data_IF_795123801639
#
_entry.id   IF_795123801639
#
_cell.length_a   1.000
_cell.length_b   1.000
_cell.length_c   1.000
_cell.angle_alpha   90.00
_cell.angle_beta   90.00
_cell.angle_gamma   90.00
#
_symmetry.space_group_name_H-M   'P 1'
#
loop_
_entity.id
_entity.type
_entity.pdbx_description
1 polymer ?
#
# COMPACT_ATOMS: atom_id res chain seq x y z
N UNK A 1 30.04 14.94 11.69
CA UNK A 1 28.75 15.78 10.85
C UNK A 1 28.20 15.43 12.07
N UNK A 2 27.21 16.63 12.49
CA UNK A 2 25.94 17.26 13.16
C UNK A 2 24.92 16.54 12.23
N UNK A 3 24.04 15.50 12.40
CA UNK A 3 22.28 16.08 11.27
C UNK A 3 21.86 16.95 11.80
N UNK A 4 21.41 17.71 10.79
CA UNK A 4 20.69 19.24 10.97
C UNK A 4 19.55 18.82 11.85
N UNK A 5 19.14 19.66 13.04
CA UNK A 5 17.86 19.10 13.83
C UNK A 5 16.55 19.57 12.69
N UNK A 6 15.98 18.21 12.88
CA UNK A 6 15.23 18.03 11.90
C UNK A 6 13.63 19.77 12.01
N UNK A 7 12.83 20.05 11.15
CA UNK A 7 12.25 21.24 11.21
C UNK A 7 11.26 20.67 11.92
N UNK A 8 10.23 21.51 12.82
CA UNK A 8 9.36 21.38 13.88
C UNK A 8 8.27 20.99 13.00
N UNK A 9 8.02 21.49 11.86
CA UNK A 9 6.77 20.59 11.04
C UNK A 9 7.26 20.50 10.23
N UNK A 10 6.69 19.37 9.21
CA UNK A 10 7.23 18.34 7.96
C UNK A 10 6.95 19.49 6.86
N UNK A 11 7.19 20.14 5.84
CA UNK A 11 6.51 20.36 4.62
C UNK A 11 5.65 19.56 3.92
N UNK A 12 4.57 19.91 3.44
CA UNK A 12 3.82 19.18 2.41
C UNK A 12 3.86 18.11 1.18
N UNK A 13 5.68 18.57 0.70
CA UNK A 13 6.55 18.26 -0.01
C UNK A 13 7.32 17.34 0.39
N UNK A 14 7.60 17.05 1.39
CA UNK A 14 8.23 16.16 2.21
C UNK A 14 7.55 14.21 2.36
N UNK A 15 5.88 15.31 3.08
CA UNK A 15 5.49 14.36 3.10
C UNK A 15 4.69 13.47 1.68
N UNK A 16 4.69 14.17 0.87
CA UNK A 16 4.74 13.50 -0.29
C UNK A 16 5.89 12.95 -1.07
N UNK A 17 6.78 12.91 -0.65
CA UNK A 17 8.37 12.10 -1.32
C UNK A 17 8.11 10.93 -0.74
N UNK A 18 7.37 11.20 0.98
CA UNK A 18 7.57 10.00 1.85
C UNK A 18 6.51 8.84 1.18
N UNK A 19 5.47 9.32 0.50
CA UNK A 19 4.58 8.24 0.12
C UNK A 19 4.92 7.69 -1.22
N UNK A 20 5.90 8.23 -2.25
CA UNK A 20 6.81 7.14 -2.87
C UNK A 20 6.62 7.28 -4.12
N UNK A 21 5.33 8.27 -4.31
CA UNK A 21 4.20 8.52 -5.95
C UNK A 21 4.77 8.01 -6.53
N UNK A 22 5.74 6.93 -7.16
CA UNK A 22 6.25 6.13 -8.75
C UNK A 22 5.96 5.10 -8.50
N UNK A 23 5.54 4.56 -7.01
CA UNK A 23 4.91 3.62 -6.92
C UNK A 23 3.43 3.23 -6.61
N UNK A 24 3.06 4.65 -6.35
CA UNK A 24 1.55 4.10 -6.42
C UNK A 24 0.79 4.28 -7.73
N UNK A 25 1.81 4.15 -8.66
CA UNK A 25 0.69 3.65 -10.17
C UNK A 25 0.40 2.39 -9.89
N UNK A 26 1.50 1.17 -9.50
CA UNK A 26 1.14 0.04 -9.61
C UNK A 26 -0.47 -0.26 -8.89
N UNK A 27 -0.67 0.63 -7.81
CA UNK A 27 -2.35 0.78 -7.44
C UNK A 27 -2.61 1.02 -8.50
N UNK A 28 -2.75 1.85 -8.69
CA UNK A 28 -4.03 2.32 -9.77
C UNK A 28 -4.35 1.29 -10.82
N UNK A 29 -3.03 0.29 -11.64
CA UNK A 29 -3.00 -0.54 -12.50
C UNK A 29 -4.27 -1.51 -12.13
N UNK A 30 -3.58 -1.93 -10.46
CA UNK A 30 -4.76 -3.04 -9.85
C UNK A 30 -6.01 -3.04 -9.74
N UNK A 31 -6.42 -1.43 -9.49
CA UNK A 31 -7.73 -1.09 -9.07
C UNK A 31 -8.57 -1.51 -10.34
N UNK A 32 -7.53 -0.14 -11.76
CA UNK A 32 -8.37 -0.73 -13.10
C UNK A 32 -8.47 -2.07 -13.40
N UNK A 33 -7.91 -2.81 -13.23
CA UNK A 33 -7.98 -4.71 -13.17
C UNK A 33 -9.47 -4.47 -12.76
N UNK A 34 -9.24 -4.45 -11.53
CA UNK A 34 -10.58 -4.73 -10.72
C UNK A 34 -11.96 -4.35 -11.48
N UNK A 35 -11.75 -3.29 -11.77
CA UNK A 35 -12.83 -2.60 -12.76
C UNK A 35 -12.95 -2.76 -13.98
N UNK A 36 -12.03 -3.44 -14.89
CA UNK A 36 -12.34 -4.15 -15.71
C UNK A 36 -13.21 -5.13 -16.03
N UNK A 37 -12.43 -5.85 -14.47
CA UNK A 37 -13.10 -7.23 -14.55
C UNK A 37 -14.22 -7.17 -14.12
N UNK A 38 -15.60 -6.37 -13.08
CA UNK A 38 -16.61 -6.30 -13.16
C UNK A 38 -17.24 -5.75 -14.57
N UNK A 39 -17.12 -4.76 -15.08
CA UNK A 39 -17.34 -4.16 -16.15
C UNK A 39 -16.92 -5.71 -17.41
N UNK A 40 -16.46 -6.29 -17.62
CA UNK A 40 -15.73 -7.49 -18.41
C UNK A 40 -17.03 -8.78 -17.68
N UNK A 41 -17.46 -9.21 -16.52
CA UNK A 41 -18.76 -9.68 -15.62
C UNK A 41 -20.07 -9.09 -15.91
N UNK A 42 -19.97 -7.80 -16.61
CA UNK A 42 -21.64 -7.31 -17.08
C UNK A 42 -21.99 -6.22 -15.96
N UNK A 43 -21.14 -6.11 -14.80
CA UNK A 43 -22.22 -4.74 -14.40
C UNK A 43 -21.38 -3.25 -14.41
N UNK A 44 -22.59 -3.22 -14.36
CA UNK A 44 -23.15 -1.19 -14.62
C UNK A 44 -21.55 -1.04 -13.37
N UNK A 45 -20.91 0.43 -13.66
CA UNK A 45 -20.08 1.18 -12.39
C UNK A 45 -20.78 1.71 -11.74
N UNK A 46 -20.63 1.83 -10.59
CA UNK A 46 -21.32 2.66 -9.45
C UNK A 46 -19.49 3.71 -8.93
N UNK A 47 -20.00 4.91 -10.09
CA UNK A 47 -18.63 5.46 -10.38
C UNK A 47 -18.30 6.38 -9.54
N UNK A 48 -19.53 6.95 -8.17
CA UNK A 48 -18.76 7.39 -7.08
C UNK A 48 -18.01 6.04 -6.25
N UNK A 49 -18.54 5.04 -5.69
CA UNK A 49 -17.67 4.25 -5.15
C UNK A 49 -16.62 3.54 -5.51
N UNK A 50 -16.76 3.80 -7.07
CA UNK A 50 -15.24 3.84 -7.90
C UNK A 50 -14.26 4.78 -7.40
N UNK A 51 -14.72 5.88 -7.77
CA UNK A 51 -13.40 7.26 -6.80
C UNK A 51 -13.36 6.82 -5.97
N UNK A 52 -13.58 6.48 -5.16
CA UNK A 52 -13.86 6.72 -3.32
C UNK A 52 -12.77 5.46 -3.37
N UNK A 53 -13.18 4.13 -4.09
CA UNK A 53 -12.06 2.62 -3.94
C UNK A 53 -10.45 3.13 -4.65
N UNK A 54 -10.34 3.73 -6.04
CA UNK A 54 -8.83 4.67 -5.95
C UNK A 54 -8.41 5.35 -5.31
N UNK A 55 -8.94 6.42 -5.17
CA UNK A 55 -8.76 7.47 -4.00
C UNK A 55 -8.30 6.79 -2.75
N UNK A 56 -8.67 5.74 -2.37
CA UNK A 56 -8.24 5.17 -0.77
C UNK A 56 -7.42 3.90 -1.04
N UNK A 57 -7.41 3.53 -2.12
CA UNK A 57 -6.61 2.23 -2.18
C UNK A 57 -4.72 2.92 -2.42
N UNK A 58 -5.28 4.40 -3.08
CA UNK A 58 -3.85 5.04 -3.47
C UNK A 58 -3.10 5.23 -1.69
N UNK A 59 -4.49 5.81 -1.06
CA UNK A 59 -3.58 6.27 0.35
C UNK A 59 -3.34 5.16 1.61
N UNK A 60 -4.17 4.02 0.91
CA UNK A 60 -3.50 2.52 1.96
C UNK A 60 -1.84 2.45 1.49
N UNK A 61 -1.88 2.25 0.29
CA UNK A 61 -0.62 2.16 -0.26
C UNK A 61 0.72 3.51 -0.23
N UNK A 62 0.25 4.64 -0.15
CA UNK A 62 0.96 5.92 0.83
C UNK A 62 1.49 5.31 2.35
N UNK A 63 0.33 5.06 3.04
CA UNK A 63 0.22 4.44 4.29
C UNK A 63 1.20 3.70 4.97
N UNK A 64 1.28 2.37 3.63
CA UNK A 64 1.76 1.34 3.80
C UNK A 64 3.92 1.97 3.74
N UNK A 65 4.25 2.36 2.32
CA UNK A 65 5.31 3.23 2.35
C UNK A 65 6.06 4.13 3.06
N UNK A 66 4.95 5.01 4.05
CA UNK A 66 5.52 5.82 5.14
C UNK A 66 5.59 4.84 6.27
N UNK A 67 4.85 4.07 6.44
CA UNK A 67 4.94 2.78 8.11
C UNK A 67 6.49 2.11 7.47
N UNK A 68 6.13 1.60 6.30
CA UNK A 68 7.91 0.92 6.21
C UNK A 68 8.86 1.65 6.21
N UNK A 69 9.07 2.88 5.79
CA UNK A 69 10.25 3.82 6.13
C UNK A 69 10.25 3.87 7.58
N UNK A 70 9.26 4.01 8.76
CA UNK A 70 9.44 4.25 9.56
C UNK A 70 10.38 3.32 10.43
N UNK A 71 9.54 2.04 10.26
CA UNK A 71 9.86 0.59 10.55
C UNK A 71 11.52 -0.13 10.22
N UNK A 72 11.87 0.52 8.64
CA UNK A 72 13.07 0.20 8.12
C UNK A 72 14.21 1.07 8.97
N UNK A 73 13.60 2.82 9.48
CA UNK A 73 14.79 3.33 10.24
C UNK A 73 14.63 2.53 11.37
N UNK A 74 14.47 2.08 12.01
CA UNK A 74 14.40 1.21 13.42
C UNK A 74 14.92 0.41 13.30
N UNK A 75 14.87 -0.57 12.47
CA UNK A 75 15.72 -2.10 12.28
C UNK A 75 17.18 -1.81 11.55
N UNK A 76 17.07 -0.58 11.15
CA UNK A 76 18.53 -0.17 10.68
C UNK A 76 18.51 -0.42 9.26
N UNK A 77 17.74 -1.24 8.57
CA UNK A 77 17.40 -2.54 7.17
C UNK A 77 18.19 -0.96 6.13
N UNK A 78 17.60 0.05 5.89
CA UNK A 78 17.68 1.26 5.14
C UNK A 78 19.42 1.47 5.54
N UNK A 79 20.04 2.06 6.36
CA UNK A 79 21.30 1.95 7.15
C UNK A 79 22.81 1.13 6.50
N UNK A 80 21.84 -0.19 5.98
CA UNK A 80 23.04 -1.45 5.77
C UNK A 80 22.82 -1.35 3.95
N UNK A 81 22.08 -0.96 3.60
CA UNK A 81 21.64 -0.96 2.22
C UNK A 81 22.79 0.28 1.45
N UNK A 82 23.99 -0.57 1.03
CA UNK A 82 25.35 0.27 0.26
C UNK A 82 25.15 0.55 -1.23
N UNK A 83 24.07 -0.46 -1.99
CA UNK A 83 24.01 -0.19 -3.31
C UNK A 83 22.71 0.18 -3.75
N UNK A 84 22.15 0.95 -3.35
CA UNK A 84 20.60 1.62 -3.56
C UNK A 84 20.50 2.44 -4.77
N UNK A 85 20.07 2.13 -5.92
CA UNK A 85 19.24 2.77 -6.60
C UNK A 85 17.93 3.09 -6.50
N UNK A 86 17.95 4.90 -6.47
CA UNK A 86 16.78 5.74 -6.67
C UNK A 86 15.95 6.09 -7.71
N UNK A 87 14.60 5.64 -7.68
CA UNK A 87 14.12 6.21 -6.11
C UNK A 87 13.41 4.01 -6.05
N UNK A 88 14.13 3.31 -6.51
CA UNK A 88 13.38 1.87 -6.53
C UNK A 88 13.89 1.25 -4.95
N UNK A 89 14.96 1.63 -4.51
CA UNK A 89 15.54 0.58 -3.02
C UNK A 89 15.94 1.31 -2.23
N UNK A 90 16.01 1.35 -0.68
CA UNK A 90 16.34 1.48 0.13
C UNK A 90 15.55 2.70 0.93
N UNK A 91 14.30 2.80 0.28
CA UNK A 91 13.12 3.76 1.04
C UNK A 91 13.14 5.50 0.47
N UNK A 92 12.52 6.16 1.36
CA UNK A 92 12.54 7.68 0.93
C UNK A 92 14.04 8.30 1.43
N UNK A 93 14.52 7.79 2.44
CA UNK A 93 15.58 8.14 3.32
C UNK A 93 15.68 9.44 3.86
N UNK A 94 14.19 9.70 4.54
CA UNK A 94 13.98 10.99 4.53
C UNK A 94 14.25 11.42 5.79
N UNK A 95 14.70 10.34 6.50
CA UNK A 95 14.97 10.38 7.84
C UNK A 95 16.21 10.07 8.28
N UNK A 96 16.50 9.50 7.65
CA UNK A 96 17.86 9.14 7.45
C UNK A 96 18.91 10.63 7.06
N UNK A 97 18.64 11.30 6.24
CA UNK A 97 18.89 12.46 5.64
C UNK A 97 18.29 13.66 7.02
N UNK A 98 17.68 13.20 7.99
CA UNK A 98 17.03 14.08 9.25
C UNK A 98 16.33 15.21 8.63
N UNK A 99 15.46 15.01 7.16
CA UNK A 99 14.85 15.89 7.07
C UNK A 99 13.48 15.60 7.35
N UNK A 100 12.94 14.51 7.98
CA UNK A 100 11.42 14.24 8.99
C UNK A 100 12.07 13.57 10.10
N UNK A 101 11.44 13.82 11.05
CA UNK A 101 11.63 12.95 12.34
C UNK A 101 11.16 11.57 12.15
N UNK A 102 11.76 10.57 12.95
CA UNK A 102 10.74 9.62 13.05
C UNK A 102 9.38 9.81 13.44
N UNK A 103 9.26 10.38 14.36
CA UNK A 103 7.98 10.59 14.86
C UNK A 103 6.96 11.27 13.95
N UNK A 104 7.08 12.03 13.31
CA UNK A 104 6.64 12.57 12.27
C UNK A 104 6.17 11.69 11.45
N UNK A 105 6.75 10.78 10.82
CA UNK A 105 6.62 10.01 9.51
C UNK A 105 5.86 9.11 10.24
N UNK A 106 5.96 8.52 11.59
CA UNK A 106 4.68 7.16 11.97
C UNK A 106 3.45 8.07 12.26
N UNK A 107 3.77 9.11 13.05
CA UNK A 107 2.19 9.72 12.80
C UNK A 107 1.68 9.91 11.38
N UNK A 108 2.12 10.43 10.59
CA UNK A 108 1.77 10.61 8.89
C UNK A 108 1.43 9.08 8.81
N UNK A 109 2.02 8.18 8.28
CA UNK A 109 2.13 6.81 8.35
C UNK A 109 0.53 5.99 8.75
N UNK A 110 0.49 6.10 9.86
CA UNK A 110 -0.45 5.84 10.75
C UNK A 110 -2.09 6.52 10.40
N UNK A 111 -2.00 8.10 10.29
CA UNK A 111 -2.81 8.58 9.83
C UNK A 111 -3.83 8.57 8.83
N UNK A 112 -2.86 7.96 7.96
CA UNK A 112 -2.93 7.71 6.00
C UNK A 112 -4.48 6.39 6.33
N UNK A 113 -3.57 5.36 7.06
CA UNK A 113 -3.74 3.83 7.34
C UNK A 113 -5.02 3.98 7.92
N UNK A 114 -5.26 4.80 9.02
CA UNK A 114 -6.57 5.01 9.66
C UNK A 114 -7.51 6.01 8.92
N UNK A 115 -7.17 6.57 7.92
CA UNK A 115 -8.04 7.30 6.96
C UNK A 115 -9.00 6.64 6.37
N UNK A 116 -8.25 5.47 5.92
CA UNK A 116 -9.20 4.14 4.83
C UNK A 116 -10.29 3.61 5.57
N UNK A 117 -10.07 3.49 7.07
CA UNK A 117 -11.05 2.85 7.93
C UNK A 117 -12.88 3.09 7.86
N UNK A 118 -13.16 4.64 7.87
CA UNK A 118 -14.56 5.12 7.37
C UNK A 118 -14.88 4.48 6.59
N UNK A 119 -14.18 5.27 5.40
CA UNK A 119 -14.41 4.32 3.86
C UNK A 119 -14.61 3.43 3.29
N UNK A 120 -13.67 2.71 4.18
CA UNK A 120 -13.90 0.97 3.83
C UNK A 120 -14.89 0.73 4.31
N UNK A 121 -15.54 1.31 5.91
CA UNK A 121 -16.79 0.42 6.40
C UNK A 121 -18.20 1.62 5.43
N UNK A 122 -17.69 2.41 4.74
CA UNK A 122 -19.04 2.83 3.82
C UNK A 122 -18.67 2.05 2.81
N UNK A 123 -18.48 1.83 1.76
CA UNK A 123 -17.94 1.17 1.10
C UNK A 123 -18.49 -0.69 1.64
N UNK A 124 -17.83 -1.27 2.59
CA UNK A 124 -18.66 -2.41 2.92
C UNK A 124 -20.36 -2.63 3.22
N UNK A 125 -20.86 -1.34 3.84
CA UNK A 125 -21.74 -1.01 3.86
C UNK A 125 -22.95 -1.25 2.56
N UNK A 126 -22.25 -0.17 1.55
CA UNK A 126 -23.15 -0.29 0.05
C UNK A 126 -22.73 -1.67 -0.79
N UNK A 127 -21.30 -2.45 -0.45
CA UNK A 127 -21.05 -3.45 -1.24
C UNK A 127 -21.36 -5.27 -0.62
N UNK A 128 -20.81 -4.86 0.73
CA UNK A 128 -21.77 -6.52 1.60
C UNK A 128 -20.94 -6.36 2.33
N UNK A 129 -20.75 -7.66 3.35
CA UNK A 129 -19.78 -8.23 4.48
C UNK A 129 -18.16 -8.33 4.05
N UNK A 130 -18.47 -8.76 2.71
CA UNK A 130 -17.19 -9.87 2.11
C UNK A 130 -16.05 -8.74 1.83
N UNK A 131 -16.34 -7.48 1.64
CA UNK A 131 -15.24 -6.19 1.65
C UNK A 131 -14.51 -6.00 2.53
N UNK A 132 -15.32 -6.34 3.93
CA UNK A 132 -14.86 -6.13 5.33
C UNK A 132 -13.64 -6.79 6.03
N UNK A 133 -13.69 -8.09 5.09
CA UNK A 133 -12.94 -9.44 5.09
C UNK A 133 -11.77 -8.89 4.32
N UNK A 134 -11.99 -8.40 2.90
CA UNK A 134 -10.86 -8.21 1.93
C UNK A 134 -9.86 -6.89 2.17
N UNK A 135 -10.56 -5.94 2.49
CA UNK A 135 -10.05 -4.52 3.11
C UNK A 135 -9.14 -5.03 4.44
N UNK A 136 -9.88 -5.74 5.71
CA UNK A 136 -9.56 -5.97 7.03
C UNK A 136 -8.21 -6.34 6.79
N UNK A 137 -8.12 -7.49 5.69
CA UNK A 137 -6.59 -8.70 5.50
C UNK A 137 -6.14 -7.66 4.77
N UNK A 138 -6.33 -6.71 4.03
CA UNK A 138 -5.27 -5.73 3.42
C UNK A 138 -4.63 -4.92 4.15
N UNK A 139 -5.28 -3.95 4.81
CA UNK A 139 -4.51 -3.16 5.50
C UNK A 139 -4.05 -4.10 7.02
N UNK A 140 -4.05 -5.25 7.48
CA UNK A 140 -3.49 -5.61 8.54
C UNK A 140 -1.44 -6.40 7.67
N UNK A 141 -1.62 -6.61 6.13
CA UNK A 141 -0.89 -6.66 5.42
C UNK A 141 -0.13 -5.79 5.24
N UNK A 142 -0.52 -4.79 4.86
CA UNK A 142 -0.04 -3.41 5.02
C UNK A 142 0.88 -2.49 6.06
N UNK A 143 0.18 -3.06 7.34
CA UNK A 143 0.76 -2.86 8.88
C UNK A 143 2.06 -4.07 9.00
N UNK A 144 1.21 -5.07 8.97
CA UNK A 144 2.42 -6.70 9.01
C UNK A 144 3.45 -6.57 8.58
N UNK A 145 3.56 -6.14 7.27
CA UNK A 145 4.66 -6.06 6.53
C UNK A 145 6.26 -5.81 6.77
N UNK A 146 5.97 -4.49 7.85
CA UNK A 146 7.02 -3.76 8.40
C UNK A 146 7.26 -4.14 10.12
N UNK A 147 5.86 -4.13 10.72
CA UNK A 147 5.68 -3.66 12.04
C UNK A 147 5.93 -4.85 12.83
N UNK A 148 6.50 -4.90 14.11
CA UNK A 148 6.38 -5.68 14.85
C UNK A 148 4.94 -6.32 15.62
N UNK A 149 4.63 -7.11 15.86
CA UNK A 149 5.78 -8.51 15.90
C UNK A 149 5.48 -9.41 14.58
N UNK A 150 5.25 -8.94 13.59
CA UNK A 150 5.47 -9.68 12.50
C UNK A 150 6.19 -9.56 11.54
N UNK A 151 6.83 -8.59 10.74
CA UNK A 151 7.76 -8.02 10.40
C UNK A 151 8.00 -8.70 9.23
N UNK A 152 6.53 -9.14 7.98
CA UNK A 152 6.98 -10.39 7.36
C UNK A 152 7.89 -10.55 6.14
N UNK A 153 8.58 -9.26 5.90
CA UNK A 153 9.54 -8.73 4.99
C UNK A 153 10.67 -9.44 5.80
N UNK A 154 11.15 -9.38 6.71
CA UNK A 154 12.29 -9.60 7.40
C UNK A 154 12.37 -11.17 7.65
N UNK A 155 11.26 -11.66 7.17
CA UNK A 155 10.75 -13.51 7.65
C UNK A 155 10.80 -14.16 6.45
N UNK A 156 11.34 -13.44 5.27
CA UNK A 156 10.83 -14.34 4.08
C UNK A 156 9.66 -14.56 3.64
N UNK A 157 8.70 -13.90 4.17
CA UNK A 157 7.14 -13.39 3.92
C UNK A 157 6.98 -12.60 2.91
N UNK A 158 8.33 -11.17 2.63
CA UNK A 158 7.70 -9.97 2.11
C UNK A 158 6.93 -10.83 0.94
N UNK A 159 7.46 -11.59 -0.43
CA UNK A 159 7.02 -11.72 -1.41
C UNK A 159 5.85 -12.36 -1.32
N UNK A 160 5.15 -13.00 -0.80
CA UNK A 160 3.74 -13.60 -0.19
C UNK A 160 2.92 -12.83 0.53
N UNK A 161 3.21 -11.62 1.15
CA UNK A 161 2.60 -10.30 1.46
C UNK A 161 1.93 -9.67 0.17
N UNK A 162 3.38 -9.16 -0.34
CA UNK A 162 3.28 -8.40 -1.28
C UNK A 162 1.81 -9.03 -2.78
N UNK A 163 1.98 -10.41 -2.92
CA UNK A 163 1.65 -11.20 -3.99
C UNK A 163 -0.06 -11.21 -3.17
N UNK A 164 -0.15 -11.47 -1.86
CA UNK A 164 -1.64 -11.38 -1.70
C UNK A 164 -2.38 -9.86 -1.55
N UNK A 165 -1.52 -9.07 -1.04
CA UNK A 165 -1.91 -7.64 -1.12
C UNK A 165 -2.42 -7.07 -2.65
N UNK A 166 -1.83 -7.23 -3.62
CA UNK A 166 -2.43 -6.99 -4.95
C UNK A 166 -3.25 -7.50 -5.21
N UNK A 167 -3.36 -9.07 -4.98
CA UNK A 167 -4.76 -9.65 -4.93
C UNK A 167 -5.47 -9.10 -4.62
N UNK A 168 -5.37 -9.07 -3.32
CA UNK A 168 -7.05 -8.27 -2.12
C UNK A 168 -7.17 -6.85 -3.59
N UNK A 169 -6.75 -6.27 -3.64
CA UNK A 169 -6.95 -4.74 -4.34
C UNK A 169 -7.63 -5.20 -5.52
N UNK A 170 -6.64 -5.97 -6.63
CA UNK A 170 -7.91 -6.50 -7.67
C UNK A 170 -9.42 -6.92 -7.42
N UNK A 171 -9.23 -7.66 -6.23
CA UNK A 171 -10.82 -8.60 -5.99
C UNK A 171 -11.63 -7.81 -4.92
N UNK A 172 -10.89 -6.96 -4.64
CA UNK A 172 -11.73 -5.68 -3.47
C UNK A 172 -12.48 -5.01 -4.10
N UNK A 173 -11.45 -4.45 -5.50
CA UNK A 173 -11.83 -3.51 -6.42
C UNK A 173 -13.12 -4.05 -7.29
N UNK A 174 -13.07 -5.55 -7.75
CA UNK A 174 -14.33 -6.09 -8.21
C UNK A 174 -15.12 -5.89 -7.37
N UNK A 175 -15.03 -6.22 -6.61
CA UNK A 175 -16.18 -6.42 -5.81
C UNK A 175 -16.80 -5.64 -4.70
N UNK A 176 -16.66 -4.19 -4.73
CA UNK A 176 -17.12 -2.65 -4.87
C UNK A 176 -17.93 -2.98 -5.90
N UNK A 177 -17.85 -3.66 -7.43
CA UNK A 177 -18.80 -3.21 -8.11
C UNK A 177 -20.18 -4.58 -8.34
N UNK A 178 -19.40 -5.56 -7.80
CA UNK A 178 -19.84 -6.42 -8.28
C UNK A 178 -20.52 -7.54 -7.28
N UNK A 179 -20.24 -6.76 -6.01
CA UNK A 179 -20.94 -7.25 -4.60
C UNK A 179 -20.88 -8.76 -4.45
N UNK A 180 -19.96 -9.72 -5.41
CA UNK A 180 -19.64 -10.90 -5.20
C UNK A 180 -17.97 -11.14 -5.49
N UNK A 181 -17.55 -12.48 -4.83
CA UNK A 181 -16.57 -13.02 -5.36
C UNK A 181 -16.95 -13.90 -6.54
N UNK A 182 -16.18 -13.55 -7.67
CA UNK A 182 -15.43 -14.20 -9.00
C UNK A 182 -14.48 -14.88 -9.46
N UNK A 183 -14.30 -15.61 -10.59
CA UNK A 183 -13.35 -16.32 -10.48
C UNK A 183 -12.14 -15.47 -11.81
N UNK A 184 -12.92 -14.06 -12.08
CA UNK A 184 -12.68 -13.55 -13.45
C UNK A 184 -11.05 -12.28 -12.37
N UNK A 185 -11.74 -11.84 -11.22
CA UNK A 185 -11.01 -11.19 -10.63
C UNK A 185 -9.38 -11.92 -9.69
N UNK A 186 -10.03 -13.17 -9.70
CA UNK A 186 -8.85 -13.77 -9.16
C UNK A 186 -8.00 -14.19 -9.86
N UNK A 187 -8.07 -14.37 -11.27
CA UNK A 187 -7.40 -14.99 -12.02
C UNK A 187 -6.24 -13.65 -12.51
N UNK A 188 -6.81 -12.72 -12.88
CA UNK A 188 -6.23 -11.29 -13.48
C UNK A 188 -5.70 -10.94 -12.15
N UNK A 189 -5.84 -10.88 -11.30
CA UNK A 189 -5.23 -10.45 -9.82
C UNK A 189 -4.30 -10.80 -9.30
N UNK A 190 -4.15 -12.56 -9.81
CA UNK A 190 -2.99 -13.30 -9.72
C UNK A 190 -2.16 -12.85 -10.05
N UNK A 191 -1.89 -13.08 -11.72
CA UNK A 191 -1.41 -13.17 -12.43
C UNK A 191 -0.70 -11.61 -12.45
N UNK A 192 -1.65 -11.05 -12.37
CA UNK A 192 -0.78 -8.87 -11.79
C UNK A 192 0.07 -9.22 -10.64
N UNK A 193 -0.48 -9.93 -9.14
CA UNK A 193 0.25 -9.85 -8.25
C UNK A 193 1.82 -10.70 -8.36
N UNK A 194 1.54 -11.51 -8.66
CA UNK A 194 2.79 -12.39 -9.04
C UNK A 194 3.68 -11.74 -10.49
N UNK A 195 3.32 -11.35 -10.87
CA UNK A 195 4.17 -10.19 -11.89
C UNK A 195 5.19 -8.84 -11.15
N UNK A 196 4.03 -8.75 -10.20
CA UNK A 196 4.85 -7.32 -9.42
C UNK A 196 5.63 -8.21 -8.24
N UNK A 197 5.67 -9.16 -7.57
CA UNK A 197 6.36 -9.87 -6.30
C UNK A 197 7.55 -9.91 -7.65
N UNK A 198 7.33 -10.50 -8.42
CA UNK A 198 8.63 -11.06 -9.30
C UNK A 198 9.67 -10.00 -9.18
N UNK A 199 9.31 -8.79 -10.20
CA UNK A 199 9.82 -7.26 -10.05
C UNK A 199 10.24 -6.98 -8.82
N UNK A 200 9.92 -7.50 -7.48
CA UNK A 200 10.49 -7.14 -6.58
C UNK A 200 11.35 -8.33 -5.94
N UNK A 201 11.23 -9.48 -6.23
CA UNK A 201 12.31 -10.51 -5.90
C UNK A 201 13.32 -10.05 -7.02
N UNK A 202 13.67 -9.54 -8.36
CA UNK A 202 14.49 -9.38 -9.08
C UNK A 202 15.72 -7.86 -8.46
N UNK A 203 15.08 -6.87 -7.47
CA UNK A 203 15.84 -6.28 -7.39
C UNK A 203 15.84 -5.80 -5.61
N UNK A 204 15.96 -7.46 -5.07
CA UNK A 204 16.53 -7.29 -3.82
C UNK A 204 17.90 -8.41 -4.59
#
# INVERSE_FOLDING_TARGET
MIAPKPRNTPSIKLLLIATRPAFLNVTAVAVLLGYASAVHSGHIMDYPSAALTLIFALVAHAGANVINDYYDTLSGCDNAESERIAPFTGGSQLIQKGRLSASATRLFGYSLLLSVVPVGVYLTYRSGLGLLFIGGIGIFIAWAYSAPPFKLQSRGLGEWAITLSWLLVVIGTDWVQSHRLSFTPMAVGLSFALSVANILYINQ
#
